data_IF_803300779632
#
_entry.id   IF_803300779632
#
_cell.length_a   1.000
_cell.length_b   1.000
_cell.length_c   1.000
_cell.angle_alpha   90.00
_cell.angle_beta   90.00
_cell.angle_gamma   90.00
#
_symmetry.space_group_name_H-M   'P 1'
#
loop_
_entity.id
_entity.type
_entity.pdbx_description
1 polymer ?
#
# COMPACT_ATOMS: atom_id res chain seq x y z
N UNK A 1 -2.90 -10.75 12.66
CA UNK A 1 -3.54 -10.47 11.62
C UNK A 1 -2.86 -8.47 11.44
N UNK A 2 -2.11 -8.44 10.68
CA UNK A 2 -1.82 -7.00 11.02
C UNK A 2 -2.48 -5.93 9.77
N UNK A 3 -3.23 -6.94 8.80
CA UNK A 3 -3.98 -5.77 7.99
C UNK A 3 -5.15 -5.13 8.48
N UNK A 4 -5.68 -5.67 9.37
CA UNK A 4 -6.97 -4.96 10.49
C UNK A 4 -6.36 -3.85 10.55
N UNK A 5 -5.07 -4.10 11.76
CA UNK A 5 -4.11 -2.81 12.12
C UNK A 5 -3.97 -1.77 11.15
N UNK A 6 -3.81 -2.28 9.68
CA UNK A 6 -3.25 -1.18 8.81
C UNK A 6 -4.74 -0.76 7.75
N UNK A 7 -5.79 -1.30 7.77
CA UNK A 7 -7.36 -0.76 7.77
C UNK A 7 -7.62 0.44 8.77
N UNK A 8 -7.39 -0.08 10.09
CA UNK A 8 -7.29 0.80 11.03
C UNK A 8 -6.62 2.35 11.18
N UNK A 9 -5.00 2.05 10.77
CA UNK A 9 -4.79 3.29 10.30
C UNK A 9 -5.05 3.84 9.21
N UNK A 10 -5.50 3.48 7.87
CA UNK A 10 -5.94 3.88 6.93
C UNK A 10 -6.86 4.89 7.06
N UNK A 11 -8.02 4.23 8.14
CA UNK A 11 -9.11 5.33 8.29
C UNK A 11 -8.67 6.50 9.24
N UNK A 12 -7.64 6.30 10.07
CA UNK A 12 -6.76 7.50 10.96
C UNK A 12 -6.81 8.28 9.83
N UNK A 13 -6.18 8.14 8.84
CA UNK A 13 -5.60 9.27 8.32
C UNK A 13 -6.72 9.60 7.23
N UNK A 14 -7.44 9.06 7.37
CA UNK A 14 -8.21 9.71 6.20
C UNK A 14 -9.13 10.64 7.24
N UNK A 15 -9.49 9.88 8.52
CA UNK A 15 -10.84 11.07 9.40
C UNK A 15 -9.87 12.29 9.25
N UNK A 16 -8.61 12.41 9.20
CA UNK A 16 -7.78 13.21 9.71
C UNK A 16 -8.02 14.42 8.65
N UNK A 17 -7.87 13.82 7.38
CA UNK A 17 -7.94 14.84 6.37
C UNK A 17 -9.38 14.98 5.86
N UNK A 18 -10.27 14.27 6.00
CA UNK A 18 -12.08 14.68 6.41
C UNK A 18 -11.97 16.02 7.46
N UNK A 19 -11.59 15.60 8.57
CA UNK A 19 -11.94 17.18 9.40
C UNK A 19 -11.15 18.30 8.62
N UNK A 20 -10.03 18.07 8.13
CA UNK A 20 -9.39 19.26 7.72
C UNK A 20 -10.64 19.94 6.24
N UNK A 21 -11.12 19.40 5.90
CA UNK A 21 -11.81 19.53 5.14
C UNK A 21 -13.16 19.36 4.61
N UNK A 22 -13.78 19.15 6.33
CA UNK A 22 -15.29 19.54 6.85
C UNK A 22 -15.95 20.84 6.40
N UNK A 23 -17.40 20.78 5.40
CA UNK A 23 -18.19 19.43 5.64
C UNK A 23 -17.31 18.54 4.00
N UNK A 24 -17.16 17.39 4.48
CA UNK A 24 -17.54 16.56 3.04
C UNK A 24 -17.56 14.56 2.90
N UNK A 25 -17.41 14.12 2.22
CA UNK A 25 -17.79 12.60 2.13
C UNK A 25 -16.39 12.24 1.58
N UNK A 26 -16.09 11.01 2.02
CA UNK A 26 -14.89 10.41 1.12
C UNK A 26 -15.55 9.81 0.16
N UNK A 27 -15.22 9.63 -0.99
CA UNK A 27 -15.96 8.76 -1.95
C UNK A 27 -14.66 7.64 -2.53
N UNK A 28 -13.71 7.66 -2.52
CA UNK A 28 -12.27 7.14 -2.91
C UNK A 28 -11.20 6.91 -1.92
N UNK A 29 -11.07 6.15 -1.22
CA UNK A 29 -9.43 5.98 -0.76
C UNK A 29 -8.51 5.00 -1.65
N UNK A 30 -7.24 5.92 -2.18
CA UNK A 30 -6.02 5.53 -2.59
C UNK A 30 -4.74 5.12 -2.27
N UNK A 31 -4.65 3.87 -2.03
CA UNK A 31 -3.37 3.16 -0.96
C UNK A 31 -2.88 3.13 -2.76
N UNK A 32 -1.46 3.21 -2.28
CA UNK A 32 0.05 2.57 -2.85
C UNK A 32 0.41 1.51 -2.08
N UNK A 33 0.89 0.61 -2.39
CA UNK A 33 0.81 -0.81 -1.70
C UNK A 33 2.25 -1.50 -2.55
N UNK A 34 3.49 -1.66 -2.26
CA UNK A 34 4.30 -2.20 -3.11
C UNK A 34 4.68 -3.63 -2.80
N UNK A 35 4.96 -4.41 -3.66
CA UNK A 35 4.99 -5.55 -3.71
C UNK A 35 5.57 -6.34 -2.64
N UNK A 36 6.48 -5.46 -2.10
CA UNK A 36 7.49 -6.30 -1.10
C UNK A 36 7.01 -6.35 0.18
N UNK A 37 5.94 -5.47 0.40
CA UNK A 37 5.45 -4.99 1.83
C UNK A 37 4.44 -6.06 2.37
N UNK A 38 4.68 -6.96 2.10
CA UNK A 38 3.95 -8.25 2.79
C UNK A 38 2.67 -8.32 3.30
N UNK A 39 1.83 -7.03 2.49
CA UNK A 39 0.48 -7.54 2.58
C UNK A 39 -0.59 -8.04 1.77
N UNK A 40 -1.76 -8.87 2.46
CA UNK A 40 -2.53 -9.70 1.52
C UNK A 40 -3.39 -8.87 1.00
N UNK A 41 -3.31 -8.86 -0.41
CA UNK A 41 -4.70 -7.84 -0.80
C UNK A 41 -6.09 -7.85 -0.42
N UNK A 42 -6.41 -9.37 -0.80
CA UNK A 42 -7.95 -9.40 -0.24
C UNK A 42 -8.27 -9.21 1.25
N UNK A 43 -6.92 -9.73 1.99
CA UNK A 43 -7.26 -9.35 3.62
C UNK A 43 -7.65 -7.91 4.23
N UNK A 44 -6.54 -7.39 3.40
CA UNK A 44 -6.80 -5.70 3.65
C UNK A 44 -7.90 -5.13 3.01
N UNK A 45 -8.63 -5.39 1.97
CA UNK A 45 -9.96 -5.31 1.60
C UNK A 45 -11.07 -5.79 2.19
N UNK A 46 -10.87 -6.56 2.88
CA UNK A 46 -12.17 -6.95 3.71
C UNK A 46 -12.11 -6.66 5.34
N UNK A 47 -10.80 -6.22 5.49
CA UNK A 47 -10.63 -5.46 6.77
C UNK A 47 -11.03 -4.04 6.82
N UNK A 48 -10.77 -3.73 5.35
CA UNK A 48 -10.86 -2.26 5.13
C UNK A 48 -12.62 -2.13 5.30
N UNK A 49 -13.14 -3.09 4.40
CA UNK A 49 -14.77 -3.01 4.24
C UNK A 49 -15.65 -3.40 5.77
N UNK A 50 -15.21 -4.20 6.99
CA UNK A 50 -15.15 -4.62 8.26
C UNK A 50 -14.82 -2.83 9.19
N UNK A 51 -14.11 -1.97 8.88
CA UNK A 51 -13.41 -1.05 9.63
C UNK A 51 -14.18 0.09 9.23
N UNK A 52 -14.61 0.49 7.87
CA UNK A 52 -15.70 1.78 7.52
C UNK A 52 -16.50 1.83 7.88
N UNK A 53 -17.25 0.96 8.25
CA UNK A 53 -18.71 1.04 8.81
C UNK A 53 -18.85 1.93 9.52
N UNK A 54 -19.83 3.08 9.66
CA UNK A 54 -20.20 3.79 10.79
C UNK A 54 -19.47 4.97 10.77
N UNK A 55 -17.70 4.75 10.39
CA UNK A 55 -16.67 6.02 10.02
C UNK A 55 -16.83 6.69 8.69
N UNK A 56 -16.26 7.71 8.53
CA UNK A 56 -16.31 8.94 7.58
C UNK A 56 -16.20 8.19 6.16
N UNK A 57 -15.45 6.66 6.38
CA UNK A 57 -15.72 6.49 4.64
C UNK A 57 -16.41 5.31 4.52
N UNK A 58 -17.01 5.40 5.25
CA UNK A 58 -18.42 4.42 5.07
C UNK A 58 -19.08 3.80 3.66
N UNK A 59 -19.26 4.80 2.83
CA UNK A 59 -19.39 4.52 1.43
C UNK A 59 -18.32 5.02 0.98
N UNK A 60 -16.95 4.89 0.79
CA UNK A 60 -15.63 4.81 0.44
C UNK A 60 -15.71 3.36 -0.48
N UNK A 61 -14.65 3.96 -1.86
CA UNK A 61 -14.30 2.98 -2.64
C UNK A 61 -12.56 2.67 -2.25
N UNK A 62 -12.27 1.26 -1.40
CA UNK A 62 -10.54 1.19 -1.81
C UNK A 62 -10.13 1.07 -2.96
N UNK A 63 -9.34 1.91 -3.95
CA UNK A 63 -8.92 1.52 -4.69
C UNK A 63 -7.43 1.34 -4.07
N UNK A 64 -6.86 0.41 -5.08
CA UNK A 64 -5.09 -0.12 -4.48
C UNK A 64 -4.03 -0.21 -5.49
N UNK A 65 -3.23 0.68 -5.53
CA UNK A 65 -2.49 0.90 -7.03
C UNK A 65 -0.72 0.05 -6.43
N UNK A 66 -0.32 -1.20 -6.78
CA UNK A 66 0.77 -1.82 -6.64
C UNK A 66 1.69 -1.18 -7.22
N UNK A 67 2.92 -1.19 -6.62
CA UNK A 67 4.44 -0.84 -6.96
C UNK A 67 5.11 -1.82 -7.23
N UNK A 68 6.13 -1.91 -8.00
CA UNK A 68 6.87 -3.43 -8.13
C UNK A 68 8.09 -2.88 -7.33
N UNK A 69 8.36 -4.25 -6.79
CA UNK A 69 9.92 -4.36 -5.62
C UNK A 69 10.83 -3.42 -6.49
N UNK A 70 11.78 -3.30 -5.70
CA UNK A 70 13.22 -2.36 -6.69
C UNK A 70 14.56 -3.03 -5.45
N UNK A 71 15.61 -3.74 -6.27
CA UNK A 71 16.55 -3.66 -5.36
C UNK A 71 17.95 -3.24 -6.47
N UNK A 72 18.76 -2.94 -5.54
CA UNK A 72 20.17 -2.90 -6.11
C UNK A 72 20.73 -4.13 -6.41
N UNK A 73 21.22 -4.42 -7.41
CA UNK A 73 22.06 -5.63 -8.06
C UNK A 73 23.65 -5.38 -7.85
N UNK A 74 24.48 -6.14 -6.89
CA UNK A 74 25.72 -6.21 -6.56
C UNK A 74 26.51 -6.48 -7.56
N UNK A 75 26.21 -7.18 -8.52
CA UNK A 75 26.42 -7.85 -9.35
C UNK A 75 26.43 -7.41 -10.98
N UNK A 76 25.38 -6.67 -11.06
CA UNK A 76 25.21 -6.30 -12.25
C UNK A 76 25.72 -4.76 -12.03
N UNK A 77 25.59 -4.21 -10.90
CA UNK A 77 25.82 -3.06 -9.89
C UNK A 77 24.92 -1.62 -10.96
N UNK A 78 23.62 -2.38 -10.95
CA UNK A 78 22.43 -1.39 -11.28
C UNK A 78 20.99 -2.09 -10.56
N UNK A 79 20.22 -0.89 -10.68
CA UNK A 79 18.49 -0.66 -10.18
C UNK A 79 17.94 -2.25 -11.28
N UNK A 80 17.06 -3.28 -10.84
CA UNK A 80 16.52 -4.42 -11.38
C UNK A 80 15.18 -4.30 -10.40
N UNK A 81 14.05 -4.59 -11.16
CA UNK A 81 12.67 -4.89 -10.46
C UNK A 81 12.61 -6.12 -9.97
N UNK A 82 11.99 -6.44 -8.80
CA UNK A 82 12.10 -7.96 -8.22
C UNK A 82 10.59 -7.62 -7.70
N UNK A 83 9.98 -9.18 -7.78
CA UNK A 83 8.50 -9.09 -7.16
C UNK A 83 8.35 -9.81 -5.39
N UNK A 84 9.63 -10.14 -5.46
CA UNK A 84 9.69 -10.28 -3.93
C UNK A 84 11.01 -10.79 -3.10
N UNK A 85 11.14 -10.73 -1.72
CA UNK A 85 12.05 -10.31 -1.19
C UNK A 85 13.53 -11.28 -1.63
N UNK A 86 12.80 -12.73 -1.60
CA UNK A 86 13.80 -13.88 -1.93
C UNK A 86 14.22 -14.30 -3.09
N UNK A 87 13.67 -12.92 -4.36
CA UNK A 87 13.74 -13.76 -5.73
C UNK A 87 15.44 -12.85 -6.15
N UNK A 88 16.11 -13.42 -7.26
CA UNK A 88 17.31 -13.33 -7.40
C UNK A 88 17.18 -12.56 -8.59
N UNK A 89 18.34 -11.69 -8.75
CA UNK A 89 18.37 -10.94 -9.74
C UNK A 89 17.78 -11.30 -11.33
N UNK A 90 17.02 -10.94 -11.87
CA UNK A 90 16.09 -10.88 -13.01
C UNK A 90 17.27 -11.25 -14.66
N UNK A 91 18.19 -10.20 -14.59
CA UNK A 91 19.08 -10.19 -15.06
C UNK A 91 20.13 -11.01 -15.04
N UNK A 92 20.66 -11.51 -13.81
CA UNK A 92 21.72 -12.18 -13.72
C UNK A 92 21.86 -13.41 -13.00
N UNK A 93 20.51 -13.13 -12.16
CA UNK A 93 20.55 -14.49 -11.19
C UNK A 93 20.85 -14.40 -9.80
N UNK A 94 21.78 -13.18 -9.65
CA UNK A 94 22.74 -13.34 -8.18
C UNK A 94 21.69 -13.08 -7.18
N UNK A 95 22.15 -13.34 -6.70
CA UNK A 95 21.01 -13.13 -4.69
C UNK A 95 21.36 -12.12 -3.99
N UNK A 96 22.56 -11.28 -4.33
CA UNK A 96 23.22 -10.24 -3.98
C UNK A 96 22.56 -8.94 -4.15
N UNK A 97 20.91 -8.78 -3.65
CA UNK A 97 20.52 -7.92 -4.04
C UNK A 97 20.47 -6.71 -2.89
N UNK A 98 20.09 -5.56 -2.82
CA UNK A 98 19.77 -4.77 -1.43
C UNK A 98 18.34 -3.98 -2.10
N UNK A 99 17.27 -3.95 -1.16
CA UNK A 99 15.99 -3.97 -1.56
C UNK A 99 15.83 -2.38 -1.44
N UNK A 100 15.64 -1.47 -2.63
CA UNK A 100 16.04 -0.35 -2.36
C UNK A 100 14.29 0.72 -2.44
N UNK A 101 13.15 0.17 -2.85
CA UNK A 101 12.03 0.13 -2.93
C UNK A 101 10.91 -0.70 -2.98
N UNK A 102 9.67 -0.38 -2.80
CA UNK A 102 8.61 -1.09 -3.17
C UNK A 102 8.15 -2.02 -1.92
N UNK A 103 8.41 -1.62 -0.90
CA UNK A 103 8.26 -2.08 0.64
C UNK A 103 7.13 -1.23 1.33
N UNK A 104 6.60 -0.65 0.81
CA UNK A 104 5.98 0.80 2.05
C UNK A 104 4.63 1.02 1.10
N UNK A 105 3.47 0.74 2.01
CA UNK A 105 1.82 1.19 1.89
C UNK A 105 1.91 2.54 2.47
N UNK A 106 1.23 2.84 1.95
CA UNK A 106 0.89 4.39 1.89
C UNK A 106 -0.77 4.98 1.37
N UNK A 107 -1.34 6.09 1.98
CA UNK A 107 -2.44 6.86 1.53
C UNK A 107 -1.60 7.57 0.43
N UNK A 108 -2.23 7.44 -1.03
CA UNK A 108 -2.02 8.06 -1.98
C UNK A 108 -2.41 9.38 -2.72
N UNK A 109 -3.85 9.32 -2.37
CA UNK A 109 -4.97 10.42 -2.72
C UNK A 109 -6.10 9.93 -2.04
N UNK A 110 -7.08 10.85 -1.53
CA UNK A 110 -8.08 10.80 -1.38
C UNK A 110 -8.91 11.53 -2.36
N UNK A 111 -10.72 10.65 -2.23
CA UNK A 111 -11.27 11.55 -3.42
C UNK A 111 -12.55 12.55 -2.64
N UNK A 112 -12.63 13.53 -2.80
CA UNK A 112 -13.80 14.05 -1.53
C UNK A 112 -14.90 14.13 -2.36
N UNK A 113 -15.77 14.85 -2.03
CA UNK A 113 -17.13 15.39 -2.61
C UNK A 113 -18.21 16.38 -1.60
#
# INVERSE_FOLDING_TARGET
MHEMSLAEGVLGVVADAARANHPCTVRTVRLQIGALAAVELEALRFAFEVVKRGAVADGARLDIVEVPGSAWCMQCSRSVAIAGRNDPCPECGSWQLQVTGGSEMRVMELELA
#
